data_IF_463199124559
#
_entry.id   IF_463199124559
#
_cell.length_a   1.000
_cell.length_b   1.000
_cell.length_c   1.000
_cell.angle_alpha   90.00
_cell.angle_beta   90.00
_cell.angle_gamma   90.00
#
_symmetry.space_group_name_H-M   'P 1'
#
loop_
_entity.id
_entity.type
_entity.pdbx_description
1 polymer ?
#
# COMPACT_ATOMS: atom_id res chain seq x y z
N UNK A 1 -19.28 3.36 7.05
CA UNK A 1 -17.55 2.64 7.22
C UNK A 1 -17.63 1.23 7.56
N UNK A 2 -16.74 0.97 6.51
CA UNK A 2 -16.59 -0.57 6.70
C UNK A 2 -16.31 -1.02 8.31
N UNK A 3 -17.30 -2.37 8.46
CA UNK A 3 -16.99 -2.74 9.95
C UNK A 3 -15.53 -3.20 10.01
N UNK A 4 -15.37 -3.22 11.03
CA UNK A 4 -13.53 -3.16 11.52
C UNK A 4 -13.47 -5.17 10.99
N UNK A 5 -14.08 -5.99 11.41
CA UNK A 5 -14.04 -7.03 10.85
C UNK A 5 -13.72 -7.11 9.48
N UNK A 6 -14.22 -6.79 8.40
CA UNK A 6 -14.11 -6.39 7.11
C UNK A 6 -12.59 -5.59 6.76
N UNK A 7 -11.91 -4.72 7.20
CA UNK A 7 -11.00 -3.66 7.25
C UNK A 7 -9.97 -5.06 7.39
N UNK A 8 -9.82 -6.44 8.19
CA UNK A 8 -8.96 -7.04 8.19
C UNK A 8 -8.63 -7.98 6.89
N UNK A 9 -10.03 -8.01 6.41
CA UNK A 9 -9.81 -8.84 5.13
C UNK A 9 -9.52 -8.08 3.78
N UNK A 10 -9.62 -6.39 3.92
CA UNK A 10 -8.77 -5.75 2.73
C UNK A 10 -7.67 -5.63 2.55
N UNK A 11 -7.15 -6.16 1.50
CA UNK A 11 -5.50 -5.18 1.29
C UNK A 11 -5.48 -4.03 0.65
N UNK A 12 -4.98 -2.92 0.99
CA UNK A 12 -4.95 -1.78 0.67
C UNK A 12 -3.35 -1.33 0.64
N UNK A 13 -3.08 -1.34 -0.78
CA UNK A 13 -1.62 -0.64 -1.79
C UNK A 13 -1.64 0.70 -1.54
N UNK A 14 -0.76 1.25 -1.42
CA UNK A 14 -0.67 3.04 -1.95
C UNK A 14 0.17 3.24 -3.10
N UNK A 15 -0.41 3.75 -4.45
CA UNK A 15 -0.27 4.52 -5.31
C UNK A 15 0.48 5.71 -5.86
N UNK A 16 2.07 6.08 -5.06
CA UNK A 16 2.00 7.09 -5.05
C UNK A 16 3.16 7.68 -6.29
N UNK A 17 3.38 9.24 -7.13
CA UNK A 17 4.42 9.71 -7.53
C UNK A 17 5.55 10.31 -6.60
N UNK A 18 5.20 10.17 -5.35
CA UNK A 18 6.62 10.83 -4.02
C UNK A 18 7.28 9.80 -3.91
N UNK A 19 8.78 10.22 -3.94
CA UNK A 19 9.86 9.64 -3.50
C UNK A 19 10.38 9.93 -2.04
N UNK A 20 9.26 10.70 -1.44
CA UNK A 20 9.69 11.50 0.14
C UNK A 20 10.28 10.57 1.27
N UNK A 21 10.73 9.82 1.43
CA UNK A 21 11.14 9.05 2.77
C UNK A 21 9.71 9.03 3.67
N UNK A 22 9.58 10.55 4.13
CA UNK A 22 9.13 10.98 5.02
C UNK A 22 7.11 10.40 4.76
N UNK A 23 6.67 10.63 3.32
CA UNK A 23 5.56 9.88 3.15
C UNK A 23 5.81 8.23 2.97
N UNK A 24 6.76 7.44 3.00
CA UNK A 24 6.91 5.90 2.79
C UNK A 24 6.53 5.21 3.95
N UNK A 25 7.25 6.21 4.90
CA UNK A 25 7.59 6.24 6.73
C UNK A 25 6.17 5.76 7.00
N UNK A 26 5.71 7.38 6.66
CA UNK A 26 4.25 7.22 7.18
C UNK A 26 2.88 6.21 6.97
N UNK A 27 3.05 5.64 5.37
CA UNK A 27 2.77 4.46 4.79
C UNK A 27 2.60 3.30 5.65
N UNK A 28 4.03 3.30 6.29
CA UNK A 28 4.38 2.37 6.89
C UNK A 28 3.79 1.95 7.98
N UNK A 29 3.76 3.02 8.83
CA UNK A 29 3.09 3.05 9.70
C UNK A 29 1.53 2.62 9.88
N UNK A 30 0.87 2.88 9.06
CA UNK A 30 -0.51 2.69 9.08
C UNK A 30 -0.92 1.29 8.83
N UNK A 31 -1.35 0.52 9.83
CA UNK A 31 -1.90 -0.73 10.24
C UNK A 31 -2.49 -1.57 8.77
N UNK A 32 -3.43 -1.10 8.12
CA UNK A 32 -4.08 -1.08 6.61
C UNK A 32 -3.60 -1.35 5.81
N UNK A 33 -2.51 -0.35 5.54
CA UNK A 33 -1.73 -0.21 4.48
C UNK A 33 -0.10 -1.40 4.49
N UNK A 34 -0.32 -2.00 3.10
CA UNK A 34 0.54 -3.56 3.36
C UNK A 34 1.75 -2.98 2.57
N UNK A 35 1.88 -2.24 1.29
CA UNK A 35 2.58 -1.67 0.61
C UNK A 35 2.78 -0.04 0.32
N UNK A 36 3.80 0.58 -0.07
CA UNK A 36 3.92 1.90 -0.94
C UNK A 36 4.75 1.31 -2.16
N UNK A 37 3.79 1.91 -3.17
CA UNK A 37 4.51 1.65 -4.66
C UNK A 37 4.70 2.93 -5.25
N UNK A 38 6.26 3.16 -5.27
CA UNK A 38 6.30 4.53 -5.98
C UNK A 38 5.87 4.28 -7.32
N UNK A 39 5.57 5.27 -8.28
CA UNK A 39 5.12 4.86 -9.82
C UNK A 39 6.38 5.24 -10.54
N UNK A 40 6.60 4.86 -11.93
CA UNK A 40 5.56 3.92 -12.40
C UNK A 40 5.50 2.32 -12.05
N UNK A 41 4.44 1.89 -11.66
CA UNK A 41 4.06 0.65 -11.16
C UNK A 41 4.87 -0.25 -12.05
N UNK A 42 5.64 -1.12 -12.28
CA UNK A 42 6.79 -1.99 -12.74
C UNK A 42 5.81 -3.64 -12.47
N UNK A 43 5.88 -4.54 -13.42
CA UNK A 43 5.39 -6.27 -13.46
C UNK A 43 6.02 -6.64 -11.65
N UNK A 44 7.10 -6.49 -11.21
CA UNK A 44 7.49 -6.49 -9.84
C UNK A 44 6.43 -6.31 -8.92
N UNK A 45 5.84 -4.90 -9.33
CA UNK A 45 4.84 -4.66 -8.21
C UNK A 45 4.05 -5.44 -8.17
N UNK A 46 3.45 -5.78 -9.37
CA UNK A 46 1.72 -6.26 -9.85
C UNK A 46 2.04 -8.27 -9.70
N UNK A 47 3.09 -8.75 -9.42
CA UNK A 47 3.40 -10.38 -8.78
C UNK A 47 3.24 -10.02 -7.32
N UNK A 48 4.16 -8.72 -6.50
CA UNK A 48 3.62 -8.46 -4.80
C UNK A 48 1.92 -8.39 -4.90
N UNK A 49 1.35 -7.65 -5.93
CA UNK A 49 -0.24 -8.04 -5.43
C UNK A 49 -1.22 -8.51 -5.55
N UNK A 50 -0.35 -9.59 -6.87
CA UNK A 50 -1.54 -10.53 -7.13
C UNK A 50 -1.33 -12.16 -7.15
N UNK A 51 0.18 -12.43 -6.68
CA UNK A 51 0.36 -14.05 -6.14
C UNK A 51 0.43 -14.12 -4.64
#
# INVERSE_FOLDING_TARGET
>A
SVPEEKQKEIKIYMLSSSINPVDVEKAKDNIYVLDYITKPIRDDDLNKIFK
#
